data_IF_769482545655
#
_entry.id   IF_769482545655
#
_cell.length_a   1.000
_cell.length_b   1.000
_cell.length_c   1.000
_cell.angle_alpha   90.00
_cell.angle_beta   90.00
_cell.angle_gamma   90.00
#
_symmetry.space_group_name_H-M   'P 1'
#
loop_
_entity.id
_entity.type
_entity.pdbx_description
1 polymer ?
#
# COMPACT_ATOMS: atom_id res chain seq x y z
N UNK A 1 -1.09 6.85 -12.61
CA UNK A 1 0.05 6.18 -12.99
C UNK A 1 1.11 7.38 -13.12
N UNK A 2 2.21 7.04 -11.62
CA UNK A 2 3.18 7.67 -11.88
C UNK A 2 4.44 7.47 -12.73
N UNK A 3 4.60 8.14 -13.68
CA UNK A 3 5.50 7.75 -14.51
C UNK A 3 7.23 7.41 -13.69
N UNK A 4 7.15 5.98 -13.72
CA UNK A 4 8.41 5.22 -13.27
C UNK A 4 9.58 5.91 -13.63
N UNK A 5 9.61 6.38 -14.59
CA UNK A 5 11.09 7.22 -15.05
C UNK A 5 10.93 8.46 -14.62
N UNK A 6 9.91 9.22 -14.48
CA UNK A 6 9.88 10.45 -13.31
C UNK A 6 9.85 10.38 -11.92
N UNK A 7 9.74 9.45 -11.76
CA UNK A 7 10.51 8.95 -10.30
C UNK A 7 11.24 9.14 -10.15
N UNK A 8 12.26 7.88 -11.21
CA UNK A 8 13.56 7.41 -10.87
C UNK A 8 14.22 9.16 -11.22
N UNK A 9 14.12 9.87 -12.06
CA UNK A 9 14.67 10.85 -12.20
C UNK A 9 14.26 11.95 -10.96
N UNK A 10 13.43 11.98 -10.35
CA UNK A 10 13.33 12.98 -8.88
C UNK A 10 14.41 12.38 -7.92
N UNK A 11 14.38 11.07 -7.65
CA UNK A 11 15.34 10.44 -6.52
C UNK A 11 17.02 10.75 -7.21
N UNK A 12 16.93 10.69 -8.33
CA UNK A 12 18.37 10.59 -9.45
C UNK A 12 19.10 12.35 -8.46
N UNK A 13 18.00 13.32 -8.70
CA UNK A 13 17.90 14.52 -8.51
C UNK A 13 18.48 14.91 -7.08
N UNK A 14 17.64 14.47 -6.46
CA UNK A 14 17.51 14.53 -4.67
C UNK A 14 18.36 14.07 -4.46
N UNK A 15 19.41 12.72 -4.29
CA UNK A 15 20.70 12.27 -4.01
C UNK A 15 21.75 12.62 -4.68
N UNK A 16 21.23 13.37 -6.20
CA UNK A 16 22.89 14.29 -6.29
C UNK A 16 22.57 15.46 -5.24
N UNK A 17 21.88 16.54 -5.22
CA UNK A 17 21.29 17.51 -4.39
C UNK A 17 22.44 17.49 -2.98
N UNK A 18 21.80 16.04 -2.37
CA UNK A 18 22.64 15.78 -1.24
C UNK A 18 24.15 15.74 -1.24
N UNK A 19 24.42 14.90 -1.74
CA UNK A 19 26.04 14.52 -2.20
C UNK A 19 26.73 16.02 -2.51
N UNK A 20 26.41 16.91 -3.42
CA UNK A 20 26.75 18.37 -3.66
C UNK A 20 26.55 19.15 -1.91
N UNK A 21 26.11 18.54 -1.15
CA UNK A 21 25.94 19.30 0.36
C UNK A 21 24.67 20.34 0.46
N UNK A 22 23.67 20.17 -0.43
CA UNK A 22 22.49 21.09 -0.63
C UNK A 22 21.28 20.25 0.73
N UNK A 23 20.71 20.93 1.31
CA UNK A 23 19.50 20.71 2.25
C UNK A 23 17.96 21.10 1.44
N UNK A 24 17.64 19.47 1.21
CA UNK A 24 16.71 19.06 0.75
C UNK A 24 15.00 19.06 1.95
N UNK A 25 14.21 19.91 1.60
CA UNK A 25 12.97 19.88 2.43
C UNK A 25 12.55 18.15 3.07
N UNK A 26 12.30 18.57 4.63
CA UNK A 26 11.70 17.14 4.89
C UNK A 26 10.70 16.46 4.66
N UNK A 27 9.85 17.29 3.76
CA UNK A 27 8.79 16.79 3.19
C UNK A 27 8.86 15.89 1.57
N UNK A 28 9.96 16.62 1.15
CA UNK A 28 10.28 15.85 -0.15
C UNK A 28 11.49 14.87 0.05
N UNK A 29 12.01 14.99 1.29
CA UNK A 29 13.11 13.90 1.58
C UNK A 29 12.80 12.51 1.72
N UNK A 30 10.98 12.84 2.10
CA UNK A 30 10.26 11.39 2.99
C UNK A 30 9.49 11.30 1.51
N UNK A 31 9.11 11.79 0.99
CA UNK A 31 8.06 11.52 -0.13
C UNK A 31 9.35 11.11 -1.58
N UNK A 32 11.03 11.47 -1.38
CA UNK A 32 11.31 10.42 -1.97
C UNK A 32 12.44 9.41 -1.41
N UNK A 33 12.49 9.18 -0.47
CA UNK A 33 12.70 7.95 0.36
C UNK A 33 11.67 7.02 0.45
N UNK A 34 10.05 7.22 0.63
CA UNK A 34 9.18 6.42 0.54
C UNK A 34 9.40 6.07 -1.22
N UNK A 35 9.27 6.81 -2.48
CA UNK A 35 9.61 6.18 -3.50
C UNK A 35 10.80 5.13 -3.86
N UNK A 36 12.02 5.43 -3.29
CA UNK A 36 12.54 4.74 -3.45
C UNK A 36 12.44 3.10 -2.80
N UNK A 37 11.74 3.30 -1.71
CA UNK A 37 11.43 1.97 -0.84
C UNK A 37 10.65 1.03 -1.91
N UNK A 38 9.31 1.87 -2.45
CA UNK A 38 8.42 0.95 -2.86
C UNK A 38 8.84 0.80 -4.48
N UNK A 39 9.86 1.27 -5.21
CA UNK A 39 10.54 1.12 -6.33
C UNK A 39 11.76 -0.51 -5.98
N UNK A 40 12.18 -0.47 -4.94
CA UNK A 40 13.10 -1.79 -4.73
C UNK A 40 12.29 -2.69 -4.49
N UNK A 41 10.95 -2.43 -3.98
CA UNK A 41 10.20 -3.53 -3.44
C UNK A 41 9.89 -4.18 -4.88
N UNK A 42 9.05 -2.93 -5.41
CA UNK A 42 8.44 -4.07 -6.73
C UNK A 42 9.80 -4.43 -7.92
N UNK A 43 10.96 -4.10 -7.61
CA UNK A 43 11.75 -4.31 -8.50
C UNK A 43 12.46 -6.11 -7.53
N UNK A 44 12.25 -6.27 -6.27
CA UNK A 44 12.54 -7.47 -5.54
C UNK A 44 11.44 -8.57 -5.86
N UNK A 45 10.55 -8.12 -5.56
CA UNK A 45 9.40 -8.88 -6.07
C UNK A 45 9.23 -9.71 -7.51
N UNK A 46 9.49 -8.62 -8.33
CA UNK A 46 10.16 -9.24 -10.32
C UNK A 46 11.50 -9.75 -10.14
N UNK A 47 12.07 -9.65 -9.56
CA UNK A 47 12.99 -10.77 -9.34
C UNK A 47 13.48 -12.28 -8.85
N UNK A 48 12.40 -12.36 -8.15
CA UNK A 48 11.99 -12.93 -7.23
C UNK A 48 11.14 -14.02 -8.09
N UNK A 49 10.06 -13.67 -8.65
CA UNK A 49 9.48 -14.30 -9.88
C UNK A 49 10.28 -14.84 -10.51
N UNK A 50 10.92 -14.03 -11.74
CA UNK A 50 11.92 -14.40 -12.55
C UNK A 50 12.90 -15.71 -12.19
N UNK A 51 13.22 -15.50 -10.88
CA UNK A 51 14.33 -16.46 -10.20
C UNK A 51 13.87 -17.63 -9.88
N UNK A 52 12.17 -17.88 -9.46
CA UNK A 52 11.53 -19.26 -9.13
C UNK A 52 10.95 -19.39 -10.35
N UNK A 53 10.52 -18.99 -11.70
CA UNK A 53 10.71 -19.17 -12.86
C UNK A 53 11.67 -19.77 -13.33
N UNK A 54 12.89 -19.34 -12.79
CA UNK A 54 14.16 -20.19 -13.77
C UNK A 54 14.79 -21.05 -13.27
N UNK A 55 14.65 -21.31 -11.96
CA UNK A 55 14.88 -21.97 -11.04
C UNK A 55 14.24 -23.56 -10.65
N UNK A 56 13.21 -22.94 -10.43
CA UNK A 56 12.13 -23.92 -9.72
C UNK A 56 12.03 -24.05 -8.14
N UNK A 57 13.50 -23.58 -7.58
CA UNK A 57 13.58 -23.19 -6.08
C UNK A 57 11.87 -22.05 -5.41
N UNK A 58 11.57 -22.94 -5.04
CA UNK A 58 10.06 -22.51 -4.46
C UNK A 58 10.84 -21.88 -2.79
N UNK A 59 11.15 -22.98 -2.32
CA UNK A 59 11.87 -22.12 -0.94
C UNK A 59 12.65 -21.01 -0.56
N UNK A 60 13.41 -20.42 -1.82
CA UNK A 60 14.11 -19.22 -1.51
C UNK A 60 13.28 -18.24 -2.08
N UNK A 61 12.40 -18.49 -2.69
CA UNK A 61 10.85 -17.93 -3.35
C UNK A 61 10.16 -17.07 -1.93
N UNK A 62 9.79 -18.23 -1.28
CA UNK A 62 8.91 -17.88 -0.26
C UNK A 62 9.93 -17.03 0.74
N UNK A 63 11.16 -17.77 1.48
CA UNK A 63 11.72 -17.37 1.86
C UNK A 63 11.88 -15.39 1.48
N UNK A 64 12.23 -15.52 0.58
CA UNK A 64 12.97 -13.97 0.04
C UNK A 64 11.29 -13.08 0.13
N UNK A 65 10.23 -13.36 -0.34
CA UNK A 65 8.77 -13.05 -0.56
C UNK A 65 8.24 -12.61 0.56
N UNK A 66 8.28 -13.59 1.87
CA UNK A 66 7.53 -13.17 2.72
C UNK A 66 8.11 -12.30 3.57
N UNK A 67 9.87 -11.89 3.93
CA UNK A 67 10.58 -11.02 4.26
C UNK A 67 9.80 -9.71 3.58
N UNK A 68 9.70 -9.66 2.25
CA UNK A 68 10.02 -8.44 1.73
C UNK A 68 8.31 -8.04 1.93
N UNK A 69 7.49 -8.92 2.05
CA UNK A 69 6.64 -8.45 2.80
C UNK A 69 6.38 -7.97 3.96
N UNK A 70 6.43 -8.45 4.94
CA UNK A 70 6.75 -8.47 6.24
C UNK A 70 7.28 -6.91 6.81
N UNK A 71 8.31 -6.68 5.68
CA UNK A 71 9.59 -5.29 5.47
C UNK A 71 8.46 -4.11 5.31
N UNK A 72 7.59 -4.21 4.39
CA UNK A 72 6.97 -3.79 3.81
C UNK A 72 5.75 -2.90 4.15
N UNK A 73 5.19 -4.14 5.18
CA UNK A 73 3.88 -3.74 5.74
C UNK A 73 3.67 -3.41 7.57
N UNK A 74 5.35 -4.28 7.77
CA UNK A 74 5.60 -2.95 8.77
C UNK A 74 5.86 -1.28 8.74
N UNK A 75 6.62 -1.14 7.71
CA UNK A 75 7.07 0.16 7.18
C UNK A 75 5.63 0.79 7.09
N UNK A 76 4.84 0.23 6.18
CA UNK A 76 3.64 0.77 5.73
C UNK A 76 2.58 1.34 7.08
N UNK A 77 2.43 -0.05 8.44
CA UNK A 77 2.04 0.45 9.90
C UNK A 77 2.42 1.52 10.17
N UNK A 78 3.70 1.81 10.58
CA UNK A 78 4.75 3.00 10.84
C UNK A 78 4.19 4.28 10.46
N UNK A 79 4.03 4.34 8.73
CA UNK A 79 3.83 5.31 7.67
C UNK A 79 2.50 5.76 8.51
N UNK A 80 1.76 4.87 8.37
CA UNK A 80 0.20 5.36 8.90
C UNK A 80 0.19 5.81 10.55
N UNK A 81 0.89 5.32 11.53
CA UNK A 81 0.29 5.58 12.55
C UNK A 81 1.29 7.27 12.60
N UNK A 82 2.27 7.53 11.91
CA UNK A 82 3.17 8.77 11.55
C UNK A 82 2.12 9.78 11.18
N UNK A 83 1.50 9.33 10.65
CA UNK A 83 0.41 10.74 9.87
C UNK A 83 -0.66 10.98 10.46
N UNK A 84 -0.62 10.27 11.69
CA UNK A 84 -1.33 10.72 12.72
C UNK A 84 -0.45 11.03 13.60
N UNK A 85 0.50 11.64 14.14
CA UNK A 85 1.58 11.71 14.81
C UNK A 85 1.59 10.84 16.10
N UNK A 86 1.62 9.49 15.76
CA UNK A 86 1.47 8.63 16.80
C UNK A 86 3.33 7.74 16.46
N UNK A 87 3.55 7.10 16.89
CA UNK A 87 4.86 6.18 16.98
C UNK A 87 4.40 4.61 17.39
N UNK A 88 5.20 3.60 17.19
CA UNK A 88 5.06 2.20 17.35
C UNK A 88 5.07 1.95 18.88
N UNK A 89 5.35 2.41 19.52
CA UNK A 89 5.37 2.36 20.86
C UNK A 89 3.76 2.97 21.27
N UNK A 90 2.99 3.81 20.44
CA UNK A 90 1.67 3.63 21.18
C UNK A 90 0.64 2.67 20.61
N UNK A 91 1.22 1.90 19.45
CA UNK A 91 0.40 0.53 19.15
C UNK A 91 -0.29 -0.39 20.02
N UNK A 92 -1.52 -0.82 20.27
CA UNK A 92 -2.40 -1.53 20.83
C UNK A 92 -1.44 -2.86 20.51
N UNK A 93 -2.61 -3.80 21.70
CA UNK A 93 -2.02 -5.38 21.15
C UNK A 93 -3.01 -5.98 19.96
N UNK A 94 -4.13 -5.23 19.76
CA UNK A 94 -5.57 -5.29 18.76
C UNK A 94 -4.58 -4.76 17.46
N UNK A 95 -4.00 -3.70 17.44
CA UNK A 95 -3.01 -3.54 16.36
C UNK A 95 -2.11 -4.21 15.58
N UNK A 96 -1.43 -4.62 16.70
CA UNK A 96 -0.50 -5.43 16.44
C UNK A 96 -0.40 -6.92 15.77
N UNK A 97 -1.93 -7.40 16.24
CA UNK A 97 -2.57 -8.50 15.76
C UNK A 97 -3.00 -8.42 14.82
N UNK A 98 -3.73 -7.78 14.42
CA UNK A 98 -4.12 -7.28 12.97
C UNK A 98 -2.84 -6.93 12.38
N UNK A 99 -1.92 -6.40 12.39
CA UNK A 99 -0.92 -6.57 11.20
C UNK A 99 -0.22 -7.58 11.08
N UNK A 100 -0.31 -8.36 12.05
CA UNK A 100 0.24 -10.01 12.01
C UNK A 100 -1.03 -10.84 11.04
N UNK A 101 -2.60 -10.50 11.50
CA UNK A 101 -2.92 -10.90 10.49
C UNK A 101 -2.98 -10.48 8.71
N UNK A 102 -2.93 -9.34 8.88
CA UNK A 102 -2.43 -9.03 7.48
C UNK A 102 -1.61 -9.52 6.26
N UNK A 103 -0.41 -9.77 7.54
CA UNK A 103 0.92 -10.80 6.64
C UNK A 103 1.02 -11.97 6.47
N UNK A 104 0.17 -12.79 7.67
CA UNK A 104 -0.48 -13.71 7.86
C UNK A 104 -1.00 -14.31 6.37
N UNK A 105 -1.85 -13.69 6.11
CA UNK A 105 -3.13 -13.80 4.82
C UNK A 105 -2.42 -13.40 3.59
N UNK A 106 -1.58 -12.28 3.40
CA UNK A 106 -0.47 -12.18 2.31
C UNK A 106 0.32 -13.14 1.95
N UNK A 107 1.15 -13.87 2.84
CA UNK A 107 1.84 -15.33 2.60
C UNK A 107 0.60 -15.90 2.11
N UNK A 108 -0.21 -16.33 2.47
CA UNK A 108 -1.29 -17.62 2.09
C UNK A 108 -1.47 -17.29 0.26
N UNK A 109 -1.81 -16.12 -0.30
CA UNK A 109 -1.62 -15.76 -1.68
C UNK A 109 -0.08 -16.00 -2.03
N UNK A 110 0.89 -15.65 -1.63
CA UNK A 110 2.58 -15.89 -2.29
C UNK A 110 2.28 -17.59 -2.40
N UNK A 111 1.73 -18.49 -1.87
CA UNK A 111 2.54 -19.55 -1.94
C UNK A 111 1.30 -20.07 -2.74
N UNK A 112 -0.11 -19.62 -3.09
CA UNK A 112 -0.66 -19.98 -4.77
C UNK A 112 -0.42 -19.11 -5.94
N UNK A 113 0.10 -17.81 -5.60
CA UNK A 113 1.12 -17.66 -6.66
C UNK A 113 2.68 -18.23 -7.09
N UNK A 114 2.98 -18.67 -6.35
CA UNK A 114 4.48 -19.21 -6.64
C UNK A 114 3.73 -20.63 -6.94
N UNK A 115 2.42 -21.27 -6.72
CA UNK A 115 2.35 -22.53 -7.45
C UNK A 115 1.86 -22.23 -9.02
N UNK A 116 0.83 -21.17 -9.23
CA UNK A 116 1.01 -20.76 -10.63
C UNK A 116 2.18 -20.46 -11.14
N UNK A 117 2.99 -19.88 -10.44
CA UNK A 117 4.66 -19.27 -11.26
C UNK A 117 4.93 -20.99 -12.13
N UNK A 118 5.25 -22.06 -11.28
CA UNK A 118 5.45 -23.14 -11.62
C UNK A 118 4.67 -23.65 -12.47
N UNK A 119 3.72 -23.84 -12.85
CA UNK A 119 2.48 -24.75 -13.49
C UNK A 119 3.42 -23.61 -14.65
N UNK A 120 3.01 -22.59 -14.76
CA UNK A 120 3.69 -21.99 -16.11
C UNK A 120 5.14 -22.52 -16.21
N UNK A 121 6.00 -22.29 -15.97
CA UNK A 121 7.30 -23.17 -16.09
C UNK A 121 7.30 -24.34 -16.94
N UNK A 122 6.40 -25.52 -16.01
CA UNK A 122 6.22 -26.87 -16.51
C UNK A 122 5.55 -26.77 -17.76
N UNK A 123 4.90 -25.94 -18.17
CA UNK A 123 4.01 -25.94 -19.15
C UNK A 123 4.71 -24.76 -20.37
N UNK A 124 5.98 -24.00 -20.27
CA UNK A 124 6.41 -23.57 -20.98
C UNK A 124 6.29 -22.37 -21.36
N UNK A 125 4.94 -21.64 -20.70
CA UNK A 125 3.80 -20.65 -20.72
C UNK A 125 4.75 -19.21 -20.50
N UNK A 126 4.83 -17.76 -20.95
CA UNK A 126 6.14 -16.63 -20.62
C UNK A 126 5.70 -16.46 -19.28
N UNK A 127 6.79 -15.62 -18.78
CA UNK A 127 6.92 -15.64 -17.31
C UNK A 127 6.54 -13.86 -17.10
N UNK A 128 6.35 -13.36 -18.25
CA UNK A 128 5.91 -11.49 -18.00
C UNK A 128 4.74 -11.14 -17.56
N UNK A 129 3.33 -11.97 -17.90
CA UNK A 129 1.85 -11.79 -16.87
C UNK A 129 2.48 -12.19 -15.45
N UNK A 130 2.97 -12.59 -15.19
CA UNK A 130 3.66 -13.15 -13.56
C UNK A 130 4.10 -11.86 -12.89
N UNK A 131 5.36 -11.49 -13.55
CA UNK A 131 6.36 -10.43 -13.29
C UNK A 131 5.54 -9.16 -13.15
N UNK A 132 4.25 -9.12 -14.01
CA UNK A 132 3.30 -7.70 -14.26
C UNK A 132 2.99 -7.55 -12.85
N UNK A 133 2.30 -8.61 -12.37
CA UNK A 133 1.58 -9.09 -11.42
C UNK A 133 2.60 -8.38 -10.02
N UNK A 134 3.45 -8.49 -9.75
CA UNK A 134 4.64 -8.04 -8.41
C UNK A 134 4.02 -6.74 -8.20
N UNK A 135 3.33 -5.73 -9.06
CA UNK A 135 3.00 -4.19 -9.47
C UNK A 135 1.45 -4.61 -8.36
N UNK A 136 0.82 -5.13 -8.08
CA UNK A 136 -0.31 -5.82 -7.29
C UNK A 136 0.25 -5.53 -5.93
N UNK A 137 1.43 -6.33 -5.46
CA UNK A 137 1.64 -6.29 -4.03
C UNK A 137 2.53 -4.67 -3.58
N UNK A 138 2.71 -4.07 -4.61
CA UNK A 138 3.73 -2.74 -4.10
C UNK A 138 2.19 -2.00 -3.84
N UNK A 139 1.38 -1.88 -4.47
CA UNK A 139 0.00 -1.12 -4.43
C UNK A 139 -0.35 -1.69 -3.14
N UNK A 140 -0.37 -3.02 -2.03
CA UNK A 140 -0.88 -3.06 -0.55
C UNK A 140 -0.14 -2.12 0.28
N UNK A 141 0.95 -1.62 0.13
CA UNK A 141 1.33 -0.37 1.00
C UNK A 141 0.31 0.19 1.43
N UNK A 142 -0.19 1.14 0.22
CA UNK A 142 -1.08 2.05 0.67
C UNK A 142 -2.43 1.87 1.33
N UNK A 143 -3.07 -0.15 1.28
CA UNK A 143 -4.09 -0.61 1.64
C UNK A 143 -3.34 -0.34 3.04
N UNK A 144 -2.86 -0.65 3.74
CA UNK A 144 -1.94 -1.07 4.61
C UNK A 144 -1.71 0.25 5.89
N UNK A 145 -0.96 1.13 4.75
CA UNK A 145 -1.30 2.97 5.36
C UNK A 145 -2.58 3.16 5.72
N UNK A 146 -4.05 3.00 4.97
CA UNK A 146 -5.16 3.76 5.76
C UNK A 146 -5.77 2.38 6.30
N UNK A 147 -5.40 0.95 6.27
CA UNK A 147 -5.43 0.33 7.79
C UNK A 147 -5.25 0.63 9.05
N UNK A 148 -3.75 0.93 9.51
CA UNK A 148 -3.20 1.83 10.16
C UNK A 148 -3.91 2.80 10.77
N UNK A 149 -3.96 3.89 9.82
CA UNK A 149 -5.11 5.09 10.07
C UNK A 149 -6.08 5.28 10.61
N UNK A 150 -6.94 3.94 9.98
CA UNK A 150 -8.65 3.62 10.87
C UNK A 150 -8.32 3.15 11.81
N UNK A 151 -7.74 2.67 12.79
CA UNK A 151 -7.67 1.51 13.33
C UNK A 151 -6.59 2.74 14.59
N UNK A 152 -5.77 3.02 14.66
CA UNK A 152 -5.31 3.73 15.75
C UNK A 152 -5.52 5.10 15.47
N UNK A 153 -6.29 5.40 14.77
CA UNK A 153 -6.65 7.22 14.26
C UNK A 153 -7.66 7.60 15.35
N UNK A 154 -8.75 6.73 16.16
CA UNK A 154 -9.79 6.24 16.53
C UNK A 154 -10.75 7.79 16.71
N UNK A 155 -10.57 8.91 17.36
CA UNK A 155 -11.86 9.71 17.21
C UNK A 155 -11.11 10.88 16.59
N UNK A 156 -9.51 10.93 15.71
CA UNK A 156 -8.85 11.98 14.84
C UNK A 156 -9.63 11.59 13.76
N UNK A 157 -9.81 12.74 12.91
CA UNK A 157 -10.64 13.28 11.83
C UNK A 157 -9.57 12.61 10.34
N UNK A 158 -10.34 11.82 9.44
CA UNK A 158 -10.17 11.56 8.59
C UNK A 158 -10.90 12.50 6.95
N UNK A 159 -10.42 12.59 6.53
CA UNK A 159 -10.92 12.74 5.20
C UNK A 159 -10.90 11.75 3.89
N UNK A 160 -11.82 11.65 3.33
CA UNK A 160 -11.63 10.95 2.01
C UNK A 160 -11.04 11.68 0.78
N UNK A 161 -9.73 12.11 0.31
CA UNK A 161 -9.03 12.42 -1.02
C UNK A 161 -8.64 12.06 -1.84
N UNK A 162 -9.15 11.74 -2.89
CA UNK A 162 -8.76 11.99 -4.34
C UNK A 162 -7.95 11.59 -5.29
N UNK A 163 -6.65 10.73 -5.20
CA UNK A 163 -5.66 10.76 -5.92
C UNK A 163 -5.60 11.23 -7.41
N UNK A 164 -4.48 11.08 -7.97
CA UNK A 164 -4.43 11.40 -9.73
C UNK A 164 -4.53 10.17 -10.09
N UNK A 165 -5.45 10.03 -10.56
CA UNK A 165 -6.32 8.50 -11.48
C UNK A 165 -7.66 9.00 -11.68
N UNK A 166 -8.36 7.91 -12.69
CA UNK A 166 -9.93 8.17 -12.84
C UNK A 166 -10.58 7.32 -11.44
N UNK A 167 -11.29 8.22 -11.37
CA UNK A 167 -12.66 7.99 -9.87
C UNK A 167 -13.77 6.91 -10.40
N UNK A 168 -14.00 5.88 -9.75
CA UNK A 168 -15.65 5.30 -9.55
C UNK A 168 -16.35 6.56 -9.37
N UNK A 169 -17.91 6.20 -9.01
CA UNK A 169 -18.58 7.14 -8.51
C UNK A 169 -18.86 7.21 -7.42
N UNK A 170 -18.01 5.57 -6.31
CA UNK A 170 -18.28 5.46 -5.12
C UNK A 170 -17.07 6.40 -4.24
N UNK A 171 -15.82 6.16 -4.92
CA UNK A 171 -14.74 7.58 -4.64
C UNK A 171 -15.04 9.09 -4.77
N UNK A 172 -15.84 9.06 -6.12
CA UNK A 172 -16.26 10.52 -6.19
C UNK A 172 -17.54 10.77 -5.38
N UNK A 173 -18.33 10.03 -4.57
CA UNK A 173 -19.10 10.48 -3.76
C UNK A 173 -18.55 10.63 -2.37
N UNK A 174 -17.55 9.72 -1.83
CA UNK A 174 -16.58 10.45 -0.71
C UNK A 174 -15.99 11.37 -0.80
N UNK A 175 -15.51 11.82 -1.90
CA UNK A 175 -14.42 12.99 -2.29
C UNK A 175 -15.20 13.65 -1.15
N UNK A 176 -14.20 14.62 -0.10
CA UNK A 176 -13.96 15.52 0.70
C UNK A 176 -15.19 14.82 2.34
N UNK A 177 -15.45 13.55 2.30
CA UNK A 177 -16.08 13.56 3.58
C UNK A 177 -15.26 13.12 4.56
N UNK A 178 -15.55 13.56 5.75
CA UNK A 178 -14.58 14.19 6.91
C UNK A 178 -15.38 13.30 8.02
N UNK A 179 -14.81 11.93 8.50
CA UNK A 179 -15.52 10.97 9.42
C UNK A 179 -14.10 10.73 10.46
N UNK A 180 -14.49 10.52 12.01
CA UNK A 180 -13.59 10.45 12.76
C UNK A 180 -12.94 9.16 12.27
N UNK A 181 -11.75 8.15 12.41
CA UNK A 181 -10.99 7.16 11.89
C UNK A 181 -12.19 5.61 12.53
N UNK A 182 -12.52 6.10 13.74
CA UNK A 182 -13.24 4.79 14.31
C UNK A 182 -14.73 4.81 13.11
N UNK A 183 -15.07 5.42 12.71
CA UNK A 183 -16.56 5.49 11.67
C UNK A 183 -16.09 5.46 10.57
N UNK A 184 -14.69 5.45 9.48
CA UNK A 184 -14.51 4.60 8.66
C UNK A 184 -13.94 3.47 8.72
N UNK A 185 -13.27 3.08 9.93
CA UNK A 185 -13.54 1.44 10.57
C UNK A 185 -14.46 0.91 10.50
N UNK A 186 -15.35 1.06 11.33
CA UNK A 186 -16.44 0.30 11.52
C UNK A 186 -17.41 -0.02 10.67
N UNK A 187 -17.24 1.02 9.48
CA UNK A 187 -18.14 1.21 8.38
C UNK A 187 -17.50 0.39 7.06
N UNK A 188 -15.98 -0.23 7.16
CA UNK A 188 -14.94 -0.97 6.15
C UNK A 188 -15.28 -0.09 5.24
N UNK A 189 -15.30 0.99 4.87
CA UNK A 189 -15.00 1.66 3.84
C UNK A 189 -13.62 2.16 3.75
N UNK A 190 -12.21 1.96 2.82
CA UNK A 190 -11.33 2.16 3.43
C UNK A 190 -11.00 2.03 1.69
N UNK A 191 -9.93 3.28 0.99
CA UNK A 191 -9.53 3.43 -0.19
C UNK A 191 -8.46 2.35 -0.44
N UNK A 192 -8.37 2.19 -1.23
CA UNK A 192 -7.28 0.76 -1.76
C UNK A 192 -7.01 -0.38 -1.08
N UNK A 193 -8.41 -0.63 -0.44
CA UNK A 193 -8.40 -1.75 0.39
C UNK A 193 -9.09 -2.94 -0.37
N UNK A 194 -8.24 -3.81 -1.25
CA UNK A 194 -8.64 -4.78 -2.15
C UNK A 194 -8.92 -5.97 -1.81
N UNK A 195 -10.00 -6.71 -1.70
CA UNK A 195 -11.38 -6.84 -2.38
C UNK A 195 -12.03 -5.44 -1.42
N UNK A 196 -12.94 -4.82 -1.52
CA UNK A 196 -13.59 -3.70 -1.15
C UNK A 196 -15.12 -3.76 -1.47
N UNK A 197 -15.85 -4.16 -1.13
CA UNK A 197 -17.56 -4.61 -1.60
C UNK A 197 -18.62 -3.65 -1.53
N UNK A 198 -18.21 -2.47 -0.73
CA UNK A 198 -18.47 -0.96 -0.17
C UNK A 198 -17.84 -0.33 -1.44
N UNK A 199 -17.39 -0.55 -2.33
CA UNK A 199 -16.46 0.66 -3.16
C UNK A 199 -16.75 -0.39 -4.60
N UNK A 200 -17.18 0.87 -5.78
CA UNK A 200 -18.04 0.22 -7.29
C UNK A 200 -16.04 -0.21 -8.25
N UNK A 201 -15.14 0.49 -7.57
CA UNK A 201 -13.91 -0.49 -8.26
C UNK A 201 -13.20 -1.33 -6.80
N UNK A 202 -13.84 -1.31 -5.99
CA UNK A 202 -13.70 -2.71 -4.93
C UNK A 202 -12.26 -2.61 -4.37
N UNK A 203 -11.44 -1.12 -4.49
CA UNK A 203 -10.58 -0.76 -3.83
C UNK A 203 -9.58 -1.16 -4.76
N UNK A 204 -9.95 -1.80 -6.41
CA UNK A 204 -8.40 -2.09 -7.09
C UNK A 204 -8.39 -0.96 -7.84
N UNK A 205 -6.52 -0.78 -8.16
CA UNK A 205 -5.94 -0.08 -9.17
C UNK A 205 -6.82 1.73 -8.49
N UNK A 206 -7.82 1.86 -7.44
CA UNK A 206 -7.75 3.14 -6.14
C UNK A 206 -6.54 3.54 -6.19
N UNK A 207 -6.28 5.26 -6.12
CA UNK A 207 -5.58 6.15 -5.59
C UNK A 207 -6.08 7.07 -4.67
N UNK A 208 -7.34 6.87 -4.29
CA UNK A 208 -7.72 7.92 -2.87
C UNK A 208 -7.04 7.21 -1.74
N UNK A 209 -6.86 8.43 -0.73
CA UNK A 209 -5.98 8.16 0.73
C UNK A 209 -7.12 8.37 1.84
N UNK A 210 -7.19 8.03 2.92
CA UNK A 210 -7.65 8.82 4.01
C UNK A 210 -6.70 10.26 4.45
N UNK A 211 -6.96 11.12 4.66
CA UNK A 211 -6.18 11.92 5.26
C UNK A 211 -6.64 12.81 6.40
N UNK A 212 -5.73 12.83 7.42
CA UNK A 212 -5.64 13.39 8.75
C UNK A 212 -6.05 15.06 8.48
N UNK A 213 -7.26 15.28 9.21
CA UNK A 213 -7.98 16.81 9.06
C UNK A 213 -8.03 17.35 9.69
N UNK A 214 -8.01 18.83 10.00
CA UNK A 214 -9.30 19.77 11.15
C UNK A 214 -10.11 20.35 10.49
N UNK A 215 -10.23 19.62 9.88
CA UNK A 215 -11.78 19.99 8.87
C UNK A 215 -13.09 19.68 9.99
N UNK A 216 -14.16 20.02 9.95
CA UNK A 216 -15.22 20.41 10.79
C UNK A 216 -15.81 18.63 9.55
N UNK A 217 -16.32 17.67 10.58
CA UNK A 217 -16.96 16.31 10.04
C UNK A 217 -18.02 16.53 9.64
N UNK A 218 -18.17 15.89 8.54
CA UNK A 218 -19.56 15.88 7.90
C UNK A 218 -20.40 14.85 8.57
N UNK A 219 -21.85 15.53 8.65
CA UNK A 219 -22.79 15.60 9.39
C UNK A 219 -23.33 14.19 8.29
N UNK A 220 -24.76 13.33 9.28
CA UNK A 220 -24.84 11.98 8.87
C UNK A 220 -24.41 11.15 8.26
N UNK A 221 -25.06 10.30 7.42
CA UNK A 221 -24.56 9.20 7.09
C UNK A 221 -23.84 9.14 5.72
N UNK A 222 -23.26 7.98 5.52
CA UNK A 222 -22.30 7.58 4.44
C UNK A 222 -23.69 8.15 3.35
N UNK A 223 -22.70 8.23 1.53
CA UNK A 223 -23.47 8.34 0.80
C UNK A 223 -24.08 6.99 -0.02
N UNK A 224 -25.13 6.94 0.24
CA UNK A 224 -25.38 5.65 -0.78
C UNK A 224 -24.57 5.25 -1.96
N UNK A 225 -23.89 3.97 -1.28
CA UNK A 225 -22.86 2.98 -2.13
C UNK A 225 -23.41 2.35 -3.22
N UNK A 226 -22.65 1.35 -3.94
CA UNK A 226 -23.16 0.18 -4.88
C UNK A 226 -23.56 -0.86 -3.68
#
# INVERSE_FOLDING_TARGET
>A
MYNQQAIEAVVRIVDTLKAQGYSVPKDIDGSVSLAKTALHYEFSLRTAIRELYNTGDLGAYIDHHSRLIEEQFNRAWREGLRELGLTVEDMTEAEARRLRELIFDEEGYVLDFAEEILIARQEGRPVDPYVSRAQTWANRYNSIVNEAKTMAGKDQKLEWVLGKAEHCSSCMKLSGIVKRASVWQAAGIRPQNAPNPHLECQGYNCKCQLVPTKKPGTRGRFPKLP
#
